data_IF_131202559444
#
_entry.id   IF_131202559444
#
_cell.length_a   1.000
_cell.length_b   1.000
_cell.length_c   1.000
_cell.angle_alpha   90.00
_cell.angle_beta   90.00
_cell.angle_gamma   90.00
#
_symmetry.space_group_name_H-M   'P 1'
#
loop_
_entity.id
_entity.type
_entity.pdbx_description
1 polymer ?
#
# COMPACT_ATOMS: atom_id res chain seq x y z
N UNK A 1 2.07 24.20 -14.21
CA UNK A 1 3.28 22.98 -14.46
C UNK A 1 3.94 24.80 -16.00
N UNK A 2 5.23 24.19 -16.07
CA UNK A 2 5.67 25.29 -16.82
C UNK A 2 6.17 24.56 -18.28
N UNK A 3 5.95 25.42 -19.17
CA UNK A 3 5.92 24.50 -20.74
C UNK A 3 7.26 25.84 -21.20
N UNK A 4 8.19 24.89 -21.48
CA UNK A 4 9.52 25.61 -22.38
C UNK A 4 9.39 25.36 -23.57
N UNK A 5 9.62 26.66 -23.97
CA UNK A 5 9.37 27.29 -25.14
C UNK A 5 11.13 26.50 -25.75
N UNK A 6 10.81 26.55 -28.00
CA UNK A 6 12.19 26.17 -28.72
C UNK A 6 12.89 27.46 -28.37
N UNK A 7 14.03 27.21 -28.47
CA UNK A 7 14.90 28.83 -28.78
C UNK A 7 14.39 29.71 -29.95
N UNK A 8 13.93 29.06 -31.11
CA UNK A 8 13.34 29.53 -32.44
C UNK A 8 12.09 29.89 -32.62
N UNK A 9 11.05 29.60 -31.16
CA UNK A 9 9.84 29.77 -31.20
C UNK A 9 9.23 30.95 -31.63
N UNK A 10 8.30 30.88 -32.90
CA UNK A 10 7.74 31.81 -33.23
C UNK A 10 6.65 32.59 -32.11
N UNK A 11 6.70 33.97 -32.31
CA UNK A 11 5.58 34.90 -31.50
C UNK A 11 4.24 33.90 -31.52
N UNK A 12 4.13 33.18 -32.71
CA UNK A 12 2.62 32.52 -32.80
C UNK A 12 2.72 31.38 -31.86
N UNK A 13 3.54 30.53 -32.31
CA UNK A 13 3.86 29.57 -31.35
C UNK A 13 3.39 29.64 -29.86
N UNK A 14 4.14 31.26 -29.17
CA UNK A 14 4.11 31.22 -27.81
C UNK A 14 2.24 31.49 -27.68
N UNK A 15 1.85 32.50 -28.60
CA UNK A 15 0.14 33.19 -28.67
C UNK A 15 -0.79 31.18 -28.97
N UNK A 16 -0.60 30.49 -29.54
CA UNK A 16 -0.93 29.20 -30.07
C UNK A 16 -0.99 28.24 -28.98
N UNK A 17 0.32 28.21 -27.92
CA UNK A 17 0.49 27.39 -26.52
C UNK A 17 -0.69 28.45 -25.68
N UNK A 18 -0.47 29.39 -25.32
CA UNK A 18 -1.26 30.03 -24.47
C UNK A 18 -2.69 30.32 -24.96
N UNK A 19 -3.37 30.23 -26.02
CA UNK A 19 -4.84 29.97 -26.47
C UNK A 19 -5.16 28.59 -25.98
N UNK A 20 -4.19 27.69 -26.24
CA UNK A 20 -4.37 26.24 -26.12
C UNK A 20 -4.91 26.32 -24.50
N UNK A 21 -3.41 26.64 -23.33
CA UNK A 21 -4.18 26.54 -22.05
C UNK A 21 -5.39 27.17 -21.82
N UNK A 22 -5.21 28.37 -22.64
CA UNK A 22 -6.81 28.95 -22.15
C UNK A 22 -8.00 28.18 -22.52
N UNK A 23 -8.07 27.42 -23.62
CA UNK A 23 -9.11 26.47 -23.82
C UNK A 23 -9.57 25.38 -22.95
N UNK A 24 -8.63 24.95 -22.41
CA UNK A 24 -8.74 24.07 -21.27
C UNK A 24 -8.78 24.90 -20.33
N UNK A 25 -9.21 25.98 -19.82
CA UNK A 25 -9.84 26.95 -18.50
C UNK A 25 -8.67 27.29 -17.64
N UNK A 26 -7.46 27.15 -18.15
CA UNK A 26 -6.50 27.74 -17.60
C UNK A 26 -5.66 28.88 -17.54
N UNK A 27 -5.09 29.44 -17.22
CA UNK A 27 -4.17 30.84 -17.08
C UNK A 27 -2.80 30.87 -17.58
N UNK A 28 -2.19 31.07 -18.84
CA UNK A 28 -1.16 31.19 -19.48
C UNK A 28 -0.33 32.50 -18.45
N UNK A 29 0.71 32.47 -18.24
CA UNK A 29 1.88 33.25 -17.79
C UNK A 29 3.28 33.34 -18.78
N UNK A 30 3.27 33.95 -19.75
CA UNK A 30 4.60 34.07 -20.41
C UNK A 30 5.85 34.52 -19.45
N UNK A 31 6.67 33.95 -19.26
CA UNK A 31 8.06 34.24 -18.59
C UNK A 31 9.17 34.03 -19.46
N UNK A 32 9.71 35.69 -19.70
CA UNK A 32 10.60 36.38 -20.91
C UNK A 32 11.89 35.92 -20.19
N UNK A 33 12.45 34.85 -20.63
CA UNK A 33 14.05 34.63 -20.55
C UNK A 33 14.92 34.77 -21.45
N UNK A 34 16.24 35.18 -21.40
CA UNK A 34 17.12 35.54 -22.11
C UNK A 34 17.63 34.99 -23.08
N UNK A 35 17.42 33.81 -23.16
CA UNK A 35 17.72 32.50 -24.01
C UNK A 35 16.45 31.66 -25.11
N UNK A 36 15.18 31.66 -23.80
CA UNK A 36 13.98 31.23 -24.69
C UNK A 36 13.12 31.62 -23.67
N UNK A 37 11.90 31.69 -23.81
CA UNK A 37 10.35 31.78 -23.85
C UNK A 37 9.78 30.98 -21.92
N UNK A 38 9.67 30.36 -21.55
CA UNK A 38 8.57 29.91 -20.66
C UNK A 38 7.36 30.21 -20.50
N UNK A 39 6.43 29.41 -20.57
CA UNK A 39 4.53 29.70 -19.95
C UNK A 39 4.72 29.10 -18.85
N UNK A 40 4.47 29.77 -17.81
CA UNK A 40 3.97 29.11 -16.77
C UNK A 40 1.66 28.83 -16.79
N UNK A 41 1.77 27.75 -16.42
CA UNK A 41 0.17 27.63 -16.46
C UNK A 41 -0.29 27.49 -14.93
N UNK A 42 -1.21 28.16 -14.47
CA UNK A 42 -2.19 28.37 -13.16
C UNK A 42 -3.24 28.37 -13.52
N UNK A 43 -4.33 28.13 -11.99
CA UNK A 43 -5.87 27.76 -12.14
C UNK A 43 -6.26 26.10 -12.40
N UNK A 44 -5.24 25.47 -12.28
CA UNK A 44 -5.45 23.67 -12.26
C UNK A 44 -5.62 23.89 -11.54
N UNK A 45 -7.40 23.00 -10.99
CA UNK A 45 -7.64 22.23 -9.78
C UNK A 45 -7.19 21.13 -9.66
N UNK A 46 -6.62 20.04 -10.46
CA UNK A 46 -5.78 19.02 -11.30
C UNK A 46 -4.77 19.25 -11.50
N UNK A 47 -3.66 18.11 -11.32
CA UNK A 47 -2.53 18.58 -11.79
C UNK A 47 -3.16 17.60 -13.45
N UNK A 48 -2.45 18.74 -14.79
CA UNK A 48 -2.04 17.78 -16.32
C UNK A 48 -1.48 16.24 -16.06
N UNK A 49 -2.35 14.95 -15.88
CA UNK A 49 -1.26 13.79 -16.22
C UNK A 49 -0.50 13.64 -17.24
N UNK A 50 0.11 12.82 -17.22
CA UNK A 50 0.67 12.20 -18.59
C UNK A 50 0.34 13.27 -19.89
N UNK A 51 -1.40 13.11 -20.27
CA UNK A 51 -2.16 12.97 -20.93
C UNK A 51 -1.60 15.21 -21.53
N UNK A 52 -1.73 15.54 -20.29
CA UNK A 52 -1.64 16.90 -20.63
C UNK A 52 -0.03 17.39 -20.84
N UNK A 53 1.21 16.37 -20.72
CA UNK A 53 2.29 16.61 -21.05
C UNK A 53 2.40 16.44 -22.45
N UNK A 54 1.83 14.94 -22.67
CA UNK A 54 2.11 14.90 -24.49
C UNK A 54 1.03 15.47 -25.59
N UNK A 55 -0.59 16.36 -24.73
CA UNK A 55 -0.54 17.30 -25.26
C UNK A 55 -0.14 18.85 -25.75
N UNK A 56 0.72 19.06 -24.82
CA UNK A 56 1.85 20.13 -24.95
C UNK A 56 3.02 19.95 -25.78
N UNK A 57 3.66 19.20 -25.68
CA UNK A 57 4.92 18.56 -26.24
C UNK A 57 4.70 18.19 -27.91
N UNK A 58 3.18 17.99 -28.36
CA UNK A 58 2.93 17.63 -29.96
C UNK A 58 1.95 19.05 -30.44
N UNK A 59 2.89 20.59 -29.71
CA UNK A 59 2.37 21.89 -30.12
C UNK A 59 3.58 22.53 -30.54
N UNK A 60 3.51 22.75 -31.93
CA UNK A 60 4.61 23.78 -32.33
C UNK A 60 5.36 24.82 -31.59
N UNK A 61 6.58 24.77 -31.44
CA UNK A 61 7.45 25.86 -30.82
C UNK A 61 7.80 25.30 -29.35
N UNK A 62 7.37 23.71 -28.51
CA UNK A 62 7.35 23.56 -26.98
C UNK A 62 8.42 22.52 -27.34
N UNK A 63 9.23 22.71 -26.78
CA UNK A 63 10.74 22.02 -26.59
C UNK A 63 10.90 20.77 -25.30
N UNK A 64 9.77 21.32 -23.58
CA UNK A 64 9.46 20.66 -22.54
C UNK A 64 8.42 21.32 -21.91
N UNK A 65 7.91 20.30 -21.26
CA UNK A 65 6.70 20.31 -20.20
C UNK A 65 6.86 19.88 -18.77
N UNK A 66 7.68 20.68 -18.04
CA UNK A 66 7.80 20.44 -16.46
C UNK A 66 6.65 20.61 -15.72
N UNK A 67 6.63 19.63 -14.80
CA UNK A 67 5.29 19.74 -14.11
C UNK A 67 6.06 20.85 -12.37
N UNK A 68 5.34 21.09 -12.19
CA UNK A 68 5.17 21.96 -10.63
C UNK A 68 4.95 21.35 -10.05
N UNK A 69 3.70 21.18 -9.77
CA UNK A 69 2.81 20.60 -8.96
C UNK A 69 2.77 18.98 -8.76
N UNK A 70 2.96 18.13 -7.54
CA UNK A 70 3.25 16.79 -7.70
C UNK A 70 1.84 16.15 -8.38
N UNK A 71 1.85 15.07 -8.59
CA UNK A 71 0.56 14.36 -9.35
C UNK A 71 -0.77 13.80 -8.34
N UNK A 72 -0.30 13.47 -7.24
CA UNK A 72 -1.28 13.14 -5.96
C UNK A 72 -1.33 14.24 -5.28
N UNK A 73 -2.75 15.00 -5.22
CA UNK A 73 -2.67 16.04 -4.22
C UNK A 73 -3.57 15.92 -3.29
N UNK A 74 -4.96 15.11 -3.33
CA UNK A 74 -5.75 14.79 -2.20
C UNK A 74 -4.80 13.55 -1.21
N UNK A 75 -3.99 12.70 -1.51
CA UNK A 75 -2.78 11.88 -0.85
C UNK A 75 -1.92 12.80 -0.10
N UNK A 76 -1.49 14.00 -0.72
CA UNK A 76 -0.18 14.67 -0.35
C UNK A 76 0.01 15.33 1.20
N UNK A 77 0.67 15.43 1.49
CA UNK A 77 1.00 16.35 2.68
C UNK A 77 1.05 17.84 2.21
N UNK A 78 1.59 17.85 1.11
CA UNK A 78 1.19 19.67 0.47
C UNK A 78 -0.03 19.91 1.10
N UNK A 79 -1.24 19.25 0.97
CA UNK A 79 -2.90 19.30 1.04
C UNK A 79 -3.19 19.16 2.27
N UNK A 80 -2.73 18.00 2.96
CA UNK A 80 -3.17 17.81 4.38
C UNK A 80 -1.67 17.81 5.12
N UNK A 81 -1.20 18.23 6.15
CA UNK A 81 -0.10 18.27 6.67
C UNK A 81 -0.17 16.94 7.72
N UNK A 82 -1.22 16.98 8.43
CA UNK A 82 -1.64 15.73 9.77
C UNK A 82 -1.78 14.71 9.13
N UNK A 83 -1.44 13.46 9.88
CA UNK A 83 -1.41 12.06 9.66
C UNK A 83 -2.74 11.80 9.65
N UNK A 84 -3.22 10.95 8.61
CA UNK A 84 -4.60 10.77 8.32
C UNK A 84 -4.45 9.41 9.32
N UNK A 85 -5.16 9.15 10.58
CA UNK A 85 -5.27 8.03 10.99
C UNK A 85 -6.55 7.26 10.43
N UNK A 86 -6.25 5.99 10.03
CA UNK A 86 -7.26 5.43 9.49
C UNK A 86 -7.79 3.87 10.56
N UNK A 87 -9.24 4.34 10.81
CA UNK A 87 -9.66 3.65 12.08
C UNK A 87 -10.72 2.31 11.58
N UNK A 88 -10.31 1.18 12.23
CA UNK A 88 -11.19 0.12 11.91
C UNK A 88 -10.96 -0.58 13.26
N UNK A 89 -12.76 -0.65 13.92
CA UNK A 89 -13.12 -1.08 15.29
C UNK A 89 -12.13 -0.56 16.06
N UNK A 90 -11.41 -0.94 17.01
CA UNK A 90 -10.21 -0.07 17.97
C UNK A 90 -9.08 0.23 17.65
N UNK A 91 -8.59 -0.68 16.20
CA UNK A 91 -7.44 -0.21 15.34
C UNK A 91 -7.31 0.90 15.07
N UNK A 92 -5.89 1.55 15.11
CA UNK A 92 -5.67 2.46 14.47
C UNK A 92 -4.31 2.82 13.88
N UNK A 93 -4.20 2.40 12.82
CA UNK A 93 -3.64 2.60 11.42
C UNK A 93 -2.91 4.32 11.42
N UNK A 94 -1.70 4.69 11.63
CA UNK A 94 -1.47 6.07 11.25
C UNK A 94 -1.03 7.08 13.04
N UNK A 95 -1.53 6.25 14.16
CA UNK A 95 -1.14 6.79 15.07
C UNK A 95 0.22 6.28 15.85
N UNK A 96 0.77 6.45 16.94
CA UNK A 96 1.63 6.47 17.84
C UNK A 96 1.86 4.66 17.87
N UNK A 97 0.68 4.04 18.00
CA UNK A 97 0.74 2.43 18.56
C UNK A 97 0.99 1.47 16.54
N UNK A 98 2.43 0.93 17.07
CA UNK A 98 2.45 -0.02 15.35
C UNK A 98 1.43 -1.58 15.83
N UNK A 99 0.84 -1.22 14.03
CA UNK A 99 -0.17 -2.18 14.13
C UNK A 99 0.30 -3.13 13.18
N UNK A 100 -0.18 -4.34 14.20
CA UNK A 100 0.48 -5.87 13.06
C UNK A 100 -0.51 -6.18 13.16
N UNK A 101 -0.94 -6.55 11.10
CA UNK A 101 -1.64 -7.63 10.79
C UNK A 101 -0.82 -9.20 10.62
N UNK A 102 -1.45 -9.94 10.83
CA UNK A 102 -0.27 -11.41 11.07
C UNK A 102 -1.43 -12.38 10.89
N UNK A 103 -1.07 -13.71 9.82
CA UNK A 103 -1.92 -15.21 9.68
C UNK A 103 -1.46 -15.25 8.65
N UNK A 104 -2.13 -16.80 8.24
CA UNK A 104 -1.57 -17.81 6.87
C UNK A 104 -2.03 -16.54 5.60
N UNK A 105 -0.97 -17.30 4.97
CA UNK A 105 -0.98 -16.83 3.48
C UNK A 105 -2.37 -17.34 2.80
N UNK A 106 -2.88 -18.51 2.69
CA UNK A 106 -4.36 -19.17 3.16
C UNK A 106 -4.76 -19.40 3.66
N UNK A 107 -6.09 -19.24 3.29
CA UNK A 107 -7.28 -19.78 4.39
C UNK A 107 -7.19 -21.31 4.08
N UNK A 108 -6.72 -22.27 4.83
CA UNK A 108 -6.64 -23.62 4.03
C UNK A 108 -7.21 -24.91 4.80
N UNK A 109 -7.57 -24.29 6.22
CA UNK A 109 -8.60 -25.36 7.04
C UNK A 109 -9.29 -24.50 8.46
N UNK A 110 -10.27 -25.00 9.17
CA UNK A 110 -10.72 -24.49 10.06
C UNK A 110 -9.93 -24.39 11.41
N UNK A 111 -8.96 -25.72 11.62
CA UNK A 111 -8.37 -25.91 12.52
C UNK A 111 -6.96 -24.87 12.38
N UNK A 112 -6.39 -25.46 11.07
CA UNK A 112 -5.17 -24.21 10.98
C UNK A 112 -5.58 -22.98 11.22
N UNK A 113 -6.12 -22.22 10.66
CA UNK A 113 -7.38 -20.65 10.72
C UNK A 113 -7.33 -20.41 12.45
N UNK A 114 -8.08 -21.37 13.07
CA UNK A 114 -8.10 -21.02 14.15
C UNK A 114 -7.06 -21.29 15.66
N UNK A 115 -6.10 -21.97 15.28
CA UNK A 115 -5.02 -22.14 16.13
C UNK A 115 -4.37 -20.75 15.96
N UNK A 116 -3.98 -20.41 14.60
CA UNK A 116 -3.37 -18.70 14.47
C UNK A 116 -3.58 -17.43 14.70
N UNK A 117 -5.31 -17.82 14.87
CA UNK A 117 -6.05 -16.88 15.28
C UNK A 117 -6.16 -17.16 17.19
N UNK A 118 -6.12 -17.57 17.95
CA UNK A 118 -5.59 -17.93 19.04
C UNK A 118 -4.78 -17.68 19.77
N UNK A 119 -3.36 -18.20 19.07
CA UNK A 119 -1.79 -17.50 19.16
C UNK A 119 -2.26 -15.99 19.09
N UNK A 120 -2.40 -15.12 17.95
CA UNK A 120 -2.59 -13.88 17.59
C UNK A 120 -3.11 -13.17 19.13
N UNK A 121 -4.43 -13.69 18.82
CA UNK A 121 -5.16 -13.16 20.09
C UNK A 121 -4.35 -13.16 21.67
N UNK A 122 -3.60 -14.33 21.84
CA UNK A 122 -2.81 -14.15 23.12
C UNK A 122 -1.58 -13.42 23.18
N UNK A 123 -0.95 -13.06 21.97
CA UNK A 123 -0.02 -12.31 21.63
C UNK A 123 -0.07 -10.58 21.88
N UNK A 124 -1.62 -10.33 21.80
CA UNK A 124 -1.77 -9.20 21.76
C UNK A 124 -2.35 -8.23 20.09
N UNK A 125 -2.35 -9.27 19.14
CA UNK A 125 -2.10 -8.86 17.74
C UNK A 125 -3.51 -8.93 17.71
N UNK A 126 -3.88 -7.20 17.15
CA UNK A 126 -5.69 -7.13 16.65
C UNK A 126 -6.74 -7.34 15.18
N UNK A 127 -5.26 -7.46 14.33
CA UNK A 127 -5.38 -7.55 13.01
C UNK A 127 -4.98 -9.17 12.55
N UNK A 128 -6.07 -9.73 12.32
CA UNK A 128 -5.94 -11.39 11.62
C UNK A 128 -5.77 -10.76 9.86
N UNK A 129 -4.92 -11.34 9.39
CA UNK A 129 -4.90 -11.49 7.68
C UNK A 129 -5.23 -13.20 7.59
N UNK A 130 -5.68 -12.91 6.44
CA UNK A 130 -5.86 -14.53 5.55
C UNK A 130 -6.05 -14.32 3.82
N UNK A 131 -5.60 -14.87 3.00
CA UNK A 131 -6.15 -15.25 2.27
C UNK A 131 -7.30 -16.10 1.68
N UNK A 132 -8.44 -15.31 1.34
CA UNK A 132 -9.63 -16.31 1.08
C UNK A 132 -9.56 -17.20 -0.52
N UNK A 133 -8.89 -15.90 -1.24
CA UNK A 133 -9.01 -16.21 -3.07
C UNK A 133 -7.51 -15.70 -2.90
N UNK A 134 -7.02 -16.26 -4.16
CA UNK A 134 -5.45 -16.27 -4.46
C UNK A 134 -5.49 -15.95 -6.11
N UNK A 135 -4.70 -15.26 -6.16
CA UNK A 135 -4.61 -15.00 -7.48
C UNK A 135 -3.20 -15.38 -7.72
N UNK A 136 -2.92 -16.85 -8.43
CA UNK A 136 -1.79 -17.80 -8.79
C UNK A 136 -1.30 -17.44 -10.01
N UNK A 137 -0.24 -17.77 -10.50
CA UNK A 137 0.73 -17.74 -11.65
C UNK A 137 -0.06 -18.77 -12.17
N UNK A 138 -0.14 -19.99 -11.80
CA UNK A 138 -0.35 -21.53 -12.49
C UNK A 138 -1.62 -21.58 -11.86
N UNK A 139 -2.82 -21.99 -12.71
CA UNK A 139 -3.85 -22.60 -12.99
C UNK A 139 -4.10 -23.71 -11.76
N UNK A 140 -2.61 -24.76 -11.57
CA UNK A 140 -3.34 -25.90 -10.84
C UNK A 140 -2.58 -25.82 -9.61
N UNK A 141 -2.26 -24.41 -9.26
CA UNK A 141 -2.05 -24.11 -7.66
C UNK A 141 -3.35 -24.14 -6.73
N UNK A 142 -3.17 -24.13 -5.33
CA UNK A 142 -4.06 -23.61 -4.61
C UNK A 142 -5.35 -22.46 -4.63
N UNK A 143 -5.93 -22.12 -5.19
CA UNK A 143 -6.68 -21.29 -5.34
C UNK A 143 -7.67 -20.38 -3.96
N UNK A 144 -7.56 -21.51 -3.18
CA UNK A 144 -8.37 -20.97 -1.89
C UNK A 144 -9.68 -20.96 -1.98
N UNK A 145 -10.01 -21.25 -0.50
CA UNK A 145 -11.12 -21.80 0.18
C UNK A 145 -12.43 -20.84 -0.55
N UNK A 146 -12.34 -19.93 -0.99
CA UNK A 146 -13.20 -18.43 -1.28
C UNK A 146 -14.20 -18.09 -0.39
N UNK A 147 -15.54 -18.31 -0.77
CA UNK A 147 -16.63 -18.34 0.06
C UNK A 147 -16.38 -18.51 1.58
N UNK A 148 -15.91 -20.05 1.50
CA UNK A 148 -15.77 -20.84 2.91
C UNK A 148 -14.61 -20.51 3.47
N UNK A 149 -13.72 -20.06 3.20
CA UNK A 149 -12.38 -19.59 3.41
C UNK A 149 -12.76 -17.75 3.98
N UNK A 150 -13.58 -17.28 3.18
CA UNK A 150 -14.21 -15.97 4.24
C UNK A 150 -14.95 -15.96 5.60
N UNK A 151 -16.08 -17.01 5.20
CA UNK A 151 -16.82 -17.70 6.15
C UNK A 151 -15.98 -18.09 7.53
N UNK A 152 -14.86 -18.67 7.46
CA UNK A 152 -13.87 -18.99 8.39
C UNK A 152 -13.16 -17.73 8.90
N UNK A 153 -13.00 -17.16 8.29
CA UNK A 153 -12.41 -15.71 8.78
C UNK A 153 -13.36 -14.90 9.52
N UNK A 154 -14.32 -15.04 8.92
CA UNK A 154 -15.60 -13.85 9.76
C UNK A 154 -15.57 -14.82 11.45
N UNK A 155 -15.68 -15.89 11.25
CA UNK A 155 -15.99 -17.06 12.21
C UNK A 155 -15.14 -16.76 13.82
N UNK A 156 -13.66 -16.80 12.75
CA UNK A 156 -12.25 -16.41 13.59
C UNK A 156 -12.11 -14.76 14.27
N UNK A 157 -12.69 -14.22 13.26
CA UNK A 157 -12.97 -12.81 14.11
C UNK A 157 -14.03 -12.61 15.06
N UNK A 158 -15.01 -13.14 15.16
CA UNK A 158 -15.92 -13.12 16.18
C UNK A 158 -15.54 -13.64 17.37
N UNK A 159 -14.83 -14.89 17.24
CA UNK A 159 -14.22 -15.74 18.32
C UNK A 159 -13.37 -15.76 19.03
N UNK A 160 -12.12 -14.72 18.69
CA UNK A 160 -11.43 -13.96 19.20
C UNK A 160 -11.15 -12.75 19.03
N UNK A 161 -12.27 -11.84 18.50
CA UNK A 161 -12.51 -10.60 18.66
C UNK A 161 -11.05 -9.95 17.49
N UNK A 162 -10.69 -10.42 16.51
CA UNK A 162 -9.50 -10.10 15.77
C UNK A 162 -10.33 -9.00 14.48
N UNK A 163 -9.73 -7.88 14.14
CA UNK A 163 -9.84 -7.21 12.59
C UNK A 163 -9.38 -8.03 11.25
N UNK A 164 -10.13 -8.28 10.46
CA UNK A 164 -10.23 -9.21 9.30
C UNK A 164 -9.25 -8.31 8.40
N UNK A 165 -8.16 -8.81 7.82
CA UNK A 165 -8.32 -8.38 6.30
C UNK A 165 -7.58 -9.40 5.13
N UNK A 166 -8.38 -9.51 4.05
CA UNK A 166 -8.19 -10.22 3.16
C UNK A 166 -8.56 -9.79 1.50
N UNK A 167 -7.79 -10.56 0.95
CA UNK A 167 -7.49 -9.49 -0.53
C UNK A 167 -8.59 -9.55 -1.62
N UNK A 168 -9.09 -8.82 -1.92
CA UNK A 168 -9.81 -8.71 -3.03
C UNK A 168 -9.12 -8.92 -4.54
N UNK A 169 -9.73 -9.92 -5.46
CA UNK A 169 -8.83 -10.19 -6.61
C UNK A 169 -9.26 -9.37 -7.82
N UNK A 170 -10.65 -9.06 -7.92
CA UNK A 170 -11.28 -8.55 -9.02
C UNK A 170 -12.63 -7.82 -8.39
N UNK A 171 -13.08 -7.38 -9.24
CA UNK A 171 -14.98 -6.57 -8.90
C UNK A 171 -15.87 -7.61 -8.84
N UNK A 172 -16.25 -8.96 -9.30
CA UNK A 172 -17.01 -9.78 -9.17
C UNK A 172 -17.11 -10.48 -7.69
N UNK A 173 -15.50 -10.46 -6.86
CA UNK A 173 -15.64 -11.34 -5.79
C UNK A 173 -15.70 -10.09 -4.86
N UNK A 174 -15.44 -8.78 -5.09
CA UNK A 174 -15.71 -7.51 -4.67
C UNK A 174 -17.05 -7.45 -3.24
N UNK A 175 -17.95 -7.51 -3.32
CA UNK A 175 -19.36 -7.39 -2.85
C UNK A 175 -19.15 -8.52 -1.75
N UNK A 176 -19.11 -10.04 -2.27
CA UNK A 176 -19.05 -10.75 -1.14
C UNK A 176 -17.67 -10.82 0.09
N UNK A 177 -16.42 -10.40 -0.42
CA UNK A 177 -15.30 -9.78 0.17
C UNK A 177 -15.33 -8.72 1.25
N UNK A 178 -16.30 -8.23 0.95
CA UNK A 178 -16.30 -6.29 1.79
C UNK A 178 -17.84 -6.74 3.18
N UNK A 179 -18.44 -7.45 2.35
CA UNK A 179 -19.20 -8.13 3.72
C UNK A 179 -18.78 -8.94 4.88
N UNK A 180 -17.89 -9.78 4.51
CA UNK A 180 -17.33 -10.29 5.60
C UNK A 180 -15.74 -10.39 5.88
N UNK A 181 -15.38 -8.99 5.62
CA UNK A 181 -13.73 -8.21 6.13
C UNK A 181 -13.98 -7.00 6.84
N UNK A 182 -13.07 -6.46 7.37
CA UNK A 182 -13.05 -5.13 7.83
C UNK A 182 -12.32 -4.62 6.80
N UNK A 183 -10.73 -4.80 6.49
CA UNK A 183 -10.50 -4.51 5.67
C UNK A 183 -9.88 -5.04 4.27
N UNK A 184 -9.97 -4.34 2.82
CA UNK A 184 -9.73 -4.70 2.05
C UNK A 184 -7.99 -4.74 1.32
N UNK A 185 -7.81 -5.60 1.47
CA UNK A 185 -6.44 -5.68 0.93
C UNK A 185 -6.08 -5.36 -1.27
N UNK A 186 -5.64 -4.31 -1.69
CA UNK A 186 -5.51 -4.88 -3.26
C UNK A 186 -4.25 -5.74 -3.26
N UNK A 187 -3.75 -6.28 -3.95
CA UNK A 187 -2.70 -7.48 -4.06
C UNK A 187 -1.85 -6.46 -4.67
N UNK A 188 -0.53 -6.34 -4.78
CA UNK A 188 0.53 -5.93 -5.62
C UNK A 188 0.25 -5.64 -7.09
N UNK A 189 -0.61 -7.13 -7.73
CA UNK A 189 -0.68 -7.41 -9.16
C UNK A 189 -1.77 -6.30 -9.37
N UNK A 190 -2.19 -6.15 -8.75
CA UNK A 190 -3.59 -5.51 -9.08
C UNK A 190 -3.27 -3.72 -8.45
N UNK A 191 -2.33 -3.17 -7.92
CA UNK A 191 -2.23 -2.08 -8.04
C UNK A 191 -2.50 -0.95 -8.88
N UNK A 192 -2.78 -1.51 -9.95
CA UNK A 192 -2.89 -0.21 -11.24
C UNK A 192 -3.97 -0.70 -11.79
N UNK A 193 -4.64 -1.77 -11.33
CA UNK A 193 -6.15 -2.29 -11.78
C UNK A 193 -7.15 -1.31 -11.47
N UNK A 194 -7.27 0.15 -12.14
CA UNK A 194 -7.90 1.22 -11.92
C UNK A 194 -9.61 0.92 -11.82
N UNK A 195 -10.24 -0.12 -12.44
CA UNK A 195 -11.45 -0.40 -12.77
C UNK A 195 -11.76 -1.22 -11.26
N UNK A 196 -10.94 -2.05 -10.57
CA UNK A 196 -11.15 -2.65 -9.25
C UNK A 196 -10.96 -2.09 -7.83
N UNK A 197 -9.71 -0.04 -8.42
CA UNK A 197 -9.64 0.66 -7.51
C UNK A 197 -10.90 1.72 -7.38
N UNK A 198 -11.58 2.12 -8.58
CA UNK A 198 -12.61 2.38 -8.28
C UNK A 198 -14.08 2.10 -7.62
N UNK A 199 -13.85 0.57 -7.74
CA UNK A 199 -14.66 -0.38 -7.51
C UNK A 199 -14.73 -0.61 -5.68
N UNK A 200 -13.80 -0.45 -5.38
CA UNK A 200 -12.94 -0.56 -3.65
C UNK A 200 -13.14 0.81 -2.97
N UNK A 201 -13.45 1.94 -3.59
CA UNK A 201 -13.42 3.17 -3.21
C UNK A 201 -15.43 3.65 -3.03
N UNK A 202 -15.64 2.56 -3.46
CA UNK A 202 -17.45 2.74 -3.38
C UNK A 202 -17.77 2.08 -2.14
N UNK A 203 -16.96 1.37 -1.10
CA UNK A 203 -16.93 0.57 -0.24
C UNK A 203 -16.56 1.10 1.08
N UNK A 204 -17.54 0.90 2.30
CA UNK A 204 -16.50 2.03 3.55
C UNK A 204 -15.61 1.81 4.43
N UNK A 205 -14.98 0.14 4.35
CA UNK A 205 -14.15 -0.56 3.84
C UNK A 205 -12.76 0.17 4.10
N UNK A 206 -11.79 0.31 4.71
CA UNK A 206 -10.42 0.44 4.55
C UNK A 206 -10.05 -0.25 3.82
N UNK A 207 -8.99 0.79 2.72
CA UNK A 207 -8.02 -0.32 2.00
C UNK A 207 -6.85 -0.43 1.86
N UNK A 208 -5.87 -1.63 2.17
CA UNK A 208 -4.81 -1.63 2.23
C UNK A 208 -4.50 -1.61 1.02
N UNK A 209 -3.42 -0.99 0.38
CA UNK A 209 -3.08 -1.00 -1.04
C UNK A 209 -1.28 -0.99 -0.96
N UNK A 210 -1.31 -2.52 -1.42
CA UNK A 210 0.22 -3.11 -1.88
C UNK A 210 1.16 -2.17 -2.91
N UNK A 211 2.34 -1.89 -3.16
CA UNK A 211 3.06 -1.30 -3.70
C UNK A 211 3.31 -2.54 -5.01
N UNK A 212 2.93 -1.85 -6.07
CA UNK A 212 3.43 -2.97 -7.45
C UNK A 212 4.48 -3.34 -7.41
N UNK A 213 4.97 -4.36 -7.99
CA UNK A 213 6.42 -4.87 -8.33
C UNK A 213 7.53 -4.31 -8.83
N UNK A 214 7.17 -3.43 -9.82
CA UNK A 214 7.96 -2.23 -10.52
C UNK A 214 7.28 -0.78 -10.60
N UNK A 215 6.45 -0.35 -9.62
CA UNK A 215 6.08 0.52 -9.52
C UNK A 215 7.05 1.51 -8.56
N UNK A 216 7.35 2.59 -8.73
CA UNK A 216 7.49 4.05 -8.13
C UNK A 216 6.82 4.30 -7.40
N UNK A 217 6.79 5.11 -6.04
CA UNK A 217 6.89 6.17 -5.31
C UNK A 217 5.32 6.89 -5.41
N UNK A 218 5.73 7.70 -6.77
CA UNK A 218 4.88 8.26 -7.66
C UNK A 218 4.02 7.41 -8.07
N UNK A 219 3.83 6.23 -8.55
CA UNK A 219 2.87 5.67 -9.29
C UNK A 219 1.79 5.03 -7.98
N UNK A 220 2.61 4.59 -6.66
CA UNK A 220 1.98 4.28 -5.67
C UNK A 220 1.17 5.08 -5.29
N UNK A 221 1.77 6.52 -4.99
CA UNK A 221 0.42 7.68 -4.42
C UNK A 221 -0.26 7.96 -5.17
N UNK A 222 -0.33 7.89 -6.98
CA UNK A 222 -1.28 8.06 -7.40
C UNK A 222 -2.41 6.85 -7.81
N UNK A 223 -2.05 5.61 -7.40
CA UNK A 223 -3.05 4.50 -6.96
C UNK A 223 -3.81 5.04 -5.90
N UNK A 224 -3.34 5.31 -4.81
CA UNK A 224 -3.96 5.93 -3.89
C UNK A 224 -4.98 6.85 -4.00
N UNK A 225 -4.45 7.82 -4.69
CA UNK A 225 -5.28 8.86 -5.55
C UNK A 225 -6.42 8.66 -6.03
N UNK A 226 -6.93 7.45 -7.00
CA UNK A 226 -7.46 7.27 -7.51
C UNK A 226 -8.59 6.24 -6.42
N UNK A 227 -8.16 5.59 -5.71
CA UNK A 227 -9.24 5.04 -4.43
C UNK A 227 -9.87 6.25 -3.80
N UNK A 228 -8.80 7.57 -3.37
CA UNK A 228 -9.15 8.87 -2.47
C UNK A 228 -9.98 9.69 -3.08
N UNK A 229 -9.91 9.98 -4.68
CA UNK A 229 -10.94 10.86 -5.30
C UNK A 229 -11.84 9.99 -5.88
N UNK A 230 -12.30 8.99 -5.80
CA UNK A 230 -13.33 7.97 -6.03
C UNK A 230 -14.63 7.96 -4.67
N UNK A 231 -13.95 8.70 -3.24
CA UNK A 231 -14.61 9.00 -2.19
C UNK A 231 -14.30 8.06 -0.82
N UNK A 232 -12.94 7.00 -1.04
CA UNK A 232 -12.87 6.16 0.12
C UNK A 232 -11.40 7.33 0.42
N UNK A 233 -11.63 7.88 1.81
CA UNK A 233 -10.08 8.24 2.35
C UNK A 233 -9.52 7.78 3.11
N UNK A 234 -9.82 6.18 3.66
CA UNK A 234 -9.41 5.22 4.33
C UNK A 234 -8.77 4.68 3.96
N UNK A 235 -7.35 4.90 3.03
CA UNK A 235 -6.22 4.26 2.83
C UNK A 235 -5.08 4.29 3.71
N UNK A 236 -4.75 2.66 3.76
CA UNK A 236 -3.40 2.04 4.00
C UNK A 236 -2.14 1.52 3.24
N UNK A 237 -1.15 2.57 3.08
CA UNK A 237 -0.32 1.98 2.16
C UNK A 237 0.61 0.96 2.49
N UNK A 238 1.22 0.20 1.25
CA UNK A 238 1.70 -1.19 2.30
C UNK A 238 3.23 -0.90 1.12
N UNK A 239 4.28 -1.18 1.67
CA UNK A 239 5.69 -1.55 0.78
C UNK A 239 5.82 -3.13 1.37
N UNK A 240 6.52 -3.93 0.01
CA UNK A 240 6.62 -4.90 -0.07
C UNK A 240 7.51 -5.66 -0.53
N UNK A 241 8.58 -5.03 -1.20
CA UNK A 241 9.74 -5.14 -2.08
C UNK A 241 9.50 -4.45 -3.67
N UNK A 242 10.41 -4.54 -4.35
CA UNK A 242 10.44 -3.93 -5.48
C UNK A 242 11.62 -5.39 -6.71
N UNK A 243 10.98 -5.20 -7.71
CA UNK A 243 11.63 -6.14 -8.35
C UNK A 243 13.02 -5.35 -8.78
N UNK A 244 14.10 -6.16 -9.24
CA UNK A 244 15.40 -5.47 -9.05
C UNK A 244 15.85 -6.85 -9.87
N UNK A 245 17.48 -6.60 -10.22
CA UNK A 245 18.59 -7.41 -10.93
C UNK A 245 18.67 -8.58 -9.79
N UNK A 246 18.97 -8.43 -8.45
CA UNK A 246 19.17 -9.26 -6.75
C UNK A 246 18.00 -10.66 -7.51
N UNK A 247 18.94 -11.76 -6.80
CA UNK A 247 18.07 -13.33 -7.07
C UNK A 247 18.29 -13.79 -5.62
N UNK A 248 18.85 -13.02 -4.61
CA UNK A 248 19.18 -13.88 -3.25
C UNK A 248 17.87 -13.56 -2.48
N UNK A 249 16.91 -12.70 -2.95
CA UNK A 249 15.35 -12.21 -2.15
C UNK A 249 14.48 -12.11 -3.59
N UNK A 250 13.55 -12.61 -3.18
CA UNK A 250 11.74 -12.55 -4.08
C UNK A 250 12.21 -11.10 -4.82
N UNK A 251 11.91 -10.37 -3.82
CA UNK A 251 12.01 -8.89 -4.32
C UNK A 251 13.19 -7.82 -3.30
N UNK A 252 13.98 -6.79 -3.63
CA UNK A 252 14.35 -6.03 -2.59
C UNK A 252 13.56 -5.60 -2.36
N UNK A 253 13.41 -5.15 -0.45
CA UNK A 253 12.62 -4.32 0.14
C UNK A 253 13.18 -2.67 0.01
N UNK A 254 11.92 -1.96 -0.78
CA UNK A 254 12.86 -0.50 -0.77
C UNK A 254 12.33 0.23 0.61
N UNK A 255 13.23 -0.20 1.67
CA UNK A 255 12.67 0.83 3.64
C UNK A 255 12.71 1.83 3.44
N UNK A 256 13.55 2.69 2.30
CA UNK A 256 13.53 3.93 2.13
C UNK A 256 12.02 4.72 1.35
N UNK A 257 11.25 3.73 0.98
CA UNK A 257 10.19 3.91 0.54
C UNK A 257 9.41 5.01 2.07
N UNK A 258 9.57 4.18 2.88
CA UNK A 258 8.43 4.17 4.16
C UNK A 258 9.16 5.87 4.68
N UNK A 259 10.03 6.30 4.87
CA UNK A 259 10.06 7.37 5.13
C UNK A 259 10.00 8.64 3.63
N UNK A 260 10.13 8.50 2.92
CA UNK A 260 9.59 9.22 1.55
C UNK A 260 8.01 9.23 1.72
N UNK A 261 7.34 8.58 1.91
CA UNK A 261 6.02 7.83 1.30
C UNK A 261 5.93 9.37 2.79
N UNK A 262 5.96 8.91 4.23
CA UNK A 262 5.62 9.84 5.46
C UNK A 262 6.13 11.37 5.04
N UNK A 263 7.03 11.75 4.43
CA UNK A 263 7.18 12.56 3.89
C UNK A 263 6.16 13.34 2.82
N UNK A 264 6.14 12.68 1.97
CA UNK A 264 5.22 13.19 0.58
C UNK A 264 4.26 12.69 1.28
N UNK A 265 3.28 12.22 1.66
CA UNK A 265 1.93 11.29 2.01
C UNK A 265 1.57 11.42 3.48
N UNK A 266 0.38 11.91 3.41
CA UNK A 266 -0.37 12.14 5.00
C UNK A 266 -0.88 10.53 5.36
N UNK A 267 -0.93 9.80 3.99
CA UNK A 267 -1.74 8.17 4.55
C UNK A 267 -0.67 7.27 5.60
N UNK A 268 -1.09 6.24 6.01
CA UNK A 268 -0.17 5.61 6.76
C UNK A 268 0.40 4.53 5.95
N UNK A 269 1.77 4.33 6.14
CA UNK A 269 2.48 3.44 5.43
C UNK A 269 2.80 2.21 6.44
N UNK A 270 2.48 0.75 5.97
CA UNK A 270 2.85 -0.08 6.54
C UNK A 270 3.78 -0.84 5.99
N UNK A 271 4.31 -2.24 6.59
CA UNK A 271 5.73 -2.99 5.29
C UNK A 271 5.33 -4.75 5.17
N UNK A 272 5.38 -5.33 4.49
CA UNK A 272 5.33 -6.54 3.83
C UNK A 272 6.49 -7.19 3.98
N UNK A 273 7.31 -7.68 5.15
CA UNK A 273 8.57 -8.52 5.48
C UNK A 273 8.74 -9.55 5.05
N UNK A 274 6.96 -10.66 4.34
CA UNK A 274 7.25 -11.80 4.13
C UNK A 274 7.01 -11.95 3.08
N UNK A 275 6.38 -11.21 2.04
CA UNK A 275 6.27 -10.81 0.65
C UNK A 275 7.63 -9.80 -0.24
N UNK A 276 8.04 -9.41 0.81
CA UNK A 276 9.13 -8.23 0.60
C UNK A 276 10.34 -9.49 0.18
N UNK A 277 10.61 -10.22 1.17
CA UNK A 277 12.36 -10.97 0.60
C UNK A 277 12.17 -12.15 0.56
N UNK A 278 10.45 -13.04 0.72
CA UNK A 278 10.09 -14.18 0.72
C UNK A 278 10.84 -15.30 1.19
N UNK A 279 11.57 -15.20 2.60
CA UNK A 279 12.50 -16.40 3.05
C UNK A 279 12.07 -15.94 4.33
N UNK A 280 11.55 -16.64 4.97
CA UNK A 280 11.10 -16.38 6.57
C UNK A 280 12.78 -16.26 7.66
N UNK A 281 13.80 -16.44 7.11
CA UNK A 281 14.91 -16.30 7.81
C UNK A 281 15.25 -14.49 8.35
N UNK A 282 15.06 -14.07 6.76
CA UNK A 282 15.07 -12.71 6.97
C UNK A 282 14.19 -11.88 7.27
N UNK A 283 12.55 -12.29 7.42
CA UNK A 283 11.68 -11.67 8.04
C UNK A 283 11.94 -10.67 9.00
N UNK A 284 12.59 -11.40 10.38
CA UNK A 284 12.95 -10.79 11.46
C UNK A 284 13.57 -9.54 11.64
N UNK A 285 14.48 -9.50 10.67
CA UNK A 285 15.29 -8.72 10.03
C UNK A 285 14.89 -7.78 9.52
N UNK A 286 14.02 -7.66 8.47
CA UNK A 286 12.97 -6.62 7.53
C UNK A 286 11.91 -5.91 8.59
N UNK A 287 11.66 -6.58 9.39
CA UNK A 287 10.44 -6.70 9.84
C UNK A 287 11.21 -5.35 11.43
N UNK A 288 12.34 -5.54 11.90
CA UNK A 288 12.66 -4.73 12.49
C UNK A 288 12.85 -3.60 11.71
N UNK A 289 13.68 -3.62 10.44
CA UNK A 289 14.08 -2.72 9.93
C UNK A 289 12.96 -1.90 9.67
N UNK A 290 11.63 -1.93 9.35
CA UNK A 290 10.70 -1.36 8.87
C UNK A 290 10.26 -0.57 9.59
N UNK A 291 10.30 -1.09 11.13
CA UNK A 291 9.51 -0.09 12.23
C UNK A 291 10.73 1.02 12.31
N UNK A 292 11.78 0.83 12.53
CA UNK A 292 13.24 1.73 12.67
C UNK A 292 13.19 2.32 11.40
N UNK A 293 12.60 2.31 10.44
CA UNK A 293 12.31 3.20 8.74
C UNK A 293 11.09 4.13 9.75
N UNK A 294 10.01 3.91 10.64
CA UNK A 294 9.31 4.61 10.69
C UNK A 294 7.36 3.96 10.45
N UNK A 295 7.52 2.83 9.87
CA UNK A 295 6.41 2.00 9.41
C UNK A 295 5.32 1.99 10.50
N UNK A 296 3.99 2.62 9.90
CA UNK A 296 3.01 2.78 10.93
C UNK A 296 2.38 1.24 11.37
N UNK A 297 2.98 0.25 10.54
CA UNK A 297 2.45 -0.85 10.98
C UNK A 297 2.86 -1.99 10.36
N UNK A 298 2.78 -3.85 10.71
CA UNK A 298 3.77 -4.86 9.86
C UNK A 298 2.74 -5.63 9.42
N UNK A 299 3.00 -6.21 8.09
CA UNK A 299 1.84 -7.66 7.53
C UNK A 299 2.87 -8.78 7.30
N UNK A 300 2.66 -9.58 8.26
CA UNK A 300 3.54 -10.82 8.35
C UNK A 300 2.87 -11.99 8.37
N UNK A 301 3.29 -13.35 7.34
CA UNK A 301 2.93 -14.49 7.41
C UNK A 301 3.10 -15.23 8.90
N UNK A 302 2.23 -16.00 8.93
CA UNK A 302 2.38 -17.16 10.22
C UNK A 302 1.50 -18.10 9.92
N UNK A 303 2.06 -19.70 9.88
CA UNK A 303 1.81 -20.53 9.89
C UNK A 303 2.03 -21.59 10.87
N UNK A 304 1.09 -22.50 11.50
CA UNK A 304 1.56 -23.43 12.48
C UNK A 304 2.36 -24.22 12.14
N UNK A 305 2.22 -24.95 10.73
CA UNK A 305 3.38 -25.82 9.77
C UNK A 305 3.79 -25.09 7.76
N UNK A 306 4.79 -24.58 8.13
CA UNK A 306 4.93 -23.87 7.08
C UNK A 306 5.39 -25.12 5.93
N UNK A 307 5.58 -26.11 6.27
CA UNK A 307 6.14 -27.51 5.48
C UNK A 307 5.07 -27.90 4.37
N UNK A 308 4.40 -27.66 5.03
CA UNK A 308 2.59 -28.29 4.46
C UNK A 308 1.57 -27.47 4.24
N UNK A 309 2.45 -26.12 3.93
CA UNK A 309 1.55 -24.94 3.94
C UNK A 309 1.26 -25.20 2.16
N UNK A 310 -0.12 -24.95 1.98
CA UNK A 310 -1.02 -24.98 0.22
C UNK A 310 -0.09 -23.82 -0.47
N UNK A 311 0.55 -22.68 0.06
CA UNK A 311 1.18 -21.64 -0.07
C UNK A 311 1.98 -21.19 0.64
N UNK A 312 3.18 -20.22 0.01
CA UNK A 312 3.73 -19.62 0.63
C UNK A 312 4.46 -19.45 2.01
N UNK A 313 4.72 -21.17 1.96
CA UNK A 313 5.42 -22.11 3.32
C UNK A 313 6.84 -21.25 3.41
N UNK A 314 7.76 -21.15 2.23
CA UNK A 314 9.23 -20.98 2.24
C UNK A 314 8.93 -19.06 3.58
N UNK A 315 8.59 -18.13 3.14
CA UNK A 315 8.53 -17.23 4.15
C UNK A 315 7.77 -16.90 5.15
N UNK A 316 6.59 -18.02 5.79
CA UNK A 316 5.88 -18.06 6.42
C UNK A 316 6.67 -18.35 8.13
N UNK A 317 6.39 -17.30 8.90
CA UNK A 317 6.99 -17.64 10.23
C UNK A 317 6.32 -18.77 11.06
N UNK A 318 6.82 -19.53 11.54
CA UNK A 318 6.48 -20.47 12.85
C UNK A 318 5.98 -19.69 14.11
N UNK A 319 4.46 -20.11 14.83
CA UNK A 319 4.26 -19.37 15.90
C UNK A 319 5.42 -18.74 17.03
N UNK A 320 6.09 -19.81 17.01
CA UNK A 320 7.50 -19.43 18.35
C UNK A 320 8.39 -18.45 17.83
N UNK A 321 8.32 -18.38 16.29
CA UNK A 321 9.33 -17.08 16.22
C UNK A 321 8.67 -16.20 16.03
N UNK A 322 7.23 -16.08 15.54
CA UNK A 322 6.60 -14.81 15.40
C UNK A 322 6.53 -13.93 16.61
N UNK A 323 5.89 -14.52 17.75
CA UNK A 323 5.96 -14.34 18.97
C UNK A 323 7.47 -13.78 19.49
N UNK A 324 8.41 -14.77 19.73
CA UNK A 324 9.58 -14.04 19.83
C UNK A 324 10.21 -12.56 18.87
N UNK A 325 9.34 -12.66 17.86
CA UNK A 325 9.60 -11.40 17.09
C UNK A 325 9.08 -10.00 17.04
N UNK A 326 7.75 -10.40 17.45
CA UNK A 326 6.78 -9.26 18.52
C UNK A 326 7.56 -8.45 19.65
N UNK A 327 8.19 -9.80 20.55
CA UNK A 327 9.49 -8.85 21.81
C UNK A 327 10.07 -8.25 21.27
N UNK A 328 11.08 -8.61 20.04
CA UNK A 328 11.73 -8.13 19.99
C UNK A 328 11.24 -6.66 19.26
N UNK A 329 10.20 -6.74 18.57
CA UNK A 329 9.66 -5.54 17.90
C UNK A 329 9.15 -4.58 18.65
N UNK A 330 9.20 -4.91 20.20
CA UNK A 330 8.57 -3.93 21.08
C UNK A 330 9.86 -3.28 21.03
N UNK A 331 10.73 -3.70 21.09
CA UNK A 331 12.33 -2.82 22.15
C UNK A 331 12.89 -2.03 21.18
N UNK A 332 12.19 -2.49 19.80
CA UNK A 332 12.84 -1.40 18.15
C UNK A 332 11.68 -0.08 18.54
N UNK A 333 10.42 -0.36 18.44
CA UNK A 333 9.68 0.45 18.78
C UNK A 333 9.86 1.75 19.71
N UNK A 334 9.79 1.44 20.42
CA UNK A 334 10.79 1.68 21.94
C UNK A 334 11.70 2.93 22.09
N UNK A 335 12.73 2.27 20.87
CA UNK A 335 13.84 3.04 21.02
C UNK A 335 13.82 4.17 19.67
N UNK A 336 12.86 4.17 18.72
CA UNK A 336 12.25 4.91 17.62
C UNK A 336 10.96 5.76 18.66
N UNK A 337 10.79 5.98 19.03
CA UNK A 337 9.87 6.98 20.29
C UNK A 337 8.08 6.45 19.68
N UNK A 338 7.98 5.30 19.52
CA UNK A 338 6.95 4.71 18.80
C UNK A 338 6.51 3.75 19.80
N UNK A 339 5.11 3.04 20.08
CA UNK A 339 4.54 1.87 21.19
C UNK A 339 3.99 0.66 20.01
N UNK A 340 4.69 -0.60 20.54
CA UNK A 340 3.71 -1.84 20.04
C UNK A 340 3.07 -2.10 21.45
N UNK A 341 1.72 -2.47 21.22
CA UNK A 341 1.16 -3.52 22.60
C UNK A 341 1.17 -4.79 22.05
N UNK A 342 1.76 -5.34 23.23
CA UNK A 342 1.84 -6.73 23.17
C UNK A 342 1.20 -7.41 24.41
N UNK A 343 0.98 -8.50 24.58
CA UNK A 343 0.51 -8.80 26.02
C UNK A 343 1.70 -9.66 26.38
N UNK A 344 2.27 -10.05 27.54
CA UNK A 344 2.78 -10.45 28.16
C UNK A 344 2.59 -12.54 28.13
N UNK A 345 2.75 -12.96 26.94
CA UNK A 345 2.84 -14.25 26.60
C UNK A 345 4.01 -14.87 28.10
N UNK A 346 3.15 -15.42 28.86
CA UNK A 346 3.81 -16.08 29.98
C UNK A 346 3.76 -17.45 29.08
N UNK A 347 5.61 -17.85 29.04
CA UNK A 347 6.24 -19.08 28.10
C UNK A 347 5.33 -20.50 28.23
N UNK A 348 4.36 -20.72 27.62
CA UNK A 348 3.62 -22.30 27.74
C UNK A 348 4.50 -22.31 26.74
N UNK A 349 5.48 -22.67 26.90
CA UNK A 349 7.25 -23.49 26.06
C UNK A 349 7.10 -24.72 26.84
N UNK A 350 5.77 -25.77 26.63
CA UNK A 350 5.78 -27.36 26.46
C UNK A 350 4.62 -27.51 25.88
N UNK A 351 4.34 -28.08 24.95
CA UNK A 351 4.32 -29.00 24.41
C UNK A 351 5.24 -29.24 22.50
#
# INVERSE_FOLDING_TARGET
MLIMMKLDASREDILRVAEKIRSLGFTPHEIPGASRVAIGITGNKGGFGEEGRALFLSLGGVTDVVRITKPFKLVSREVKPETTLVKVRDVVFGGDEIQIAAGPCSVESRDQLFEVAGILKSAGVKVMRGGAFKPRSSPYAFQGMKQAGLELLKEASEKFGLVIVTEVKDTETLPMVAEHTDILQIGARNMQNFSLLEAVAKYKNPVLLKRGLAATIEELLMAAEYIYSNGNPNVILCERGIRTFETYTRNTMDLSAIPVVKMLSHLPIIADPSHGVGLWEHVGAMAKASVACGADGLIIEVHPNPAMALSDGPQSLKPKKFVKLLEELKLVAEAVGRRLETTEIEAAASV
#
